data_IF_937026937066
#
_entry.id   IF_937026937066
#
_cell.length_a   1.000
_cell.length_b   1.000
_cell.length_c   1.000
_cell.angle_alpha   90.00
_cell.angle_beta   90.00
_cell.angle_gamma   90.00
#
_symmetry.space_group_name_H-M   'P 1'
#
loop_
_entity.id
_entity.type
_entity.pdbx_description
1 polymer ?
#
# COMPACT_ATOMS: atom_id res chain seq x y z
N UNK A 1 -0.96 5.92 16.17
CA UNK A 1 -1.95 5.83 15.33
C UNK A 1 -1.29 7.02 14.18
N UNK A 2 -0.94 7.51 13.54
CA UNK A 2 -1.11 8.63 12.55
C UNK A 2 -2.47 9.04 11.50
N UNK A 3 -3.22 9.82 12.55
CA UNK A 3 -4.37 10.09 12.22
C UNK A 3 -4.16 11.12 10.75
N UNK A 4 -4.23 10.79 9.47
CA UNK A 4 -4.63 11.41 7.78
C UNK A 4 -5.61 11.72 8.27
N UNK A 5 -5.50 13.35 8.10
CA UNK A 5 -7.06 14.26 7.74
C UNK A 5 -7.10 15.09 6.77
N UNK A 6 -7.64 15.59 6.21
CA UNK A 6 -7.70 16.77 5.09
C UNK A 6 -7.26 18.16 5.94
N UNK A 7 -6.77 18.53 5.36
CA UNK A 7 -5.75 19.51 5.73
C UNK A 7 -6.43 20.83 4.94
N UNK A 8 -7.19 21.99 4.84
CA UNK A 8 -7.37 23.38 4.46
C UNK A 8 -6.69 24.42 4.82
N UNK A 9 -5.67 25.20 4.03
CA UNK A 9 -5.00 25.78 4.28
C UNK A 9 -5.23 27.64 4.10
N UNK A 10 -5.81 28.56 4.82
CA UNK A 10 -5.96 29.63 4.34
C UNK A 10 -4.45 31.09 4.37
N UNK A 11 -4.14 31.44 3.67
CA UNK A 11 -3.47 32.50 3.92
C UNK A 11 -3.92 34.09 2.92
N UNK A 12 -3.18 35.04 3.07
CA UNK A 12 -3.90 36.43 2.55
C UNK A 12 -2.96 36.55 1.60
N UNK A 13 -1.48 36.25 1.18
CA UNK A 13 -0.62 36.37 0.45
C UNK A 13 0.32 35.11 0.38
N UNK A 14 0.57 34.69 -0.81
CA UNK A 14 1.39 33.36 -0.70
C UNK A 14 2.08 33.74 -2.57
N UNK A 15 3.37 33.03 -1.87
CA UNK A 15 4.33 33.00 -3.20
C UNK A 15 3.94 31.40 -3.85
N UNK A 16 3.76 31.15 -5.28
CA UNK A 16 3.55 30.18 -6.07
C UNK A 16 4.74 28.74 -5.81
N UNK A 17 5.83 29.07 -4.70
CA UNK A 17 6.45 27.75 -3.79
C UNK A 17 6.26 27.65 -2.56
N UNK A 18 5.48 28.40 -2.14
CA UNK A 18 4.70 28.10 -0.50
C UNK A 18 3.63 27.09 -0.75
N UNK A 19 2.42 27.30 -2.27
CA UNK A 19 1.64 26.19 -2.28
C UNK A 19 1.98 25.19 -2.36
N UNK A 20 3.19 25.12 -3.47
CA UNK A 20 3.90 23.62 -3.92
C UNK A 20 4.40 23.14 -2.73
N UNK A 21 5.07 23.64 -1.44
CA UNK A 21 5.07 23.19 -0.56
C UNK A 21 3.95 22.45 0.27
N UNK A 22 3.27 23.38 0.58
CA UNK A 22 1.61 23.19 1.67
C UNK A 22 1.45 21.92 0.12
N UNK A 23 1.03 21.25 -0.90
CA UNK A 23 0.84 20.72 -1.42
C UNK A 23 1.69 19.24 -0.91
N UNK A 24 2.91 19.71 -1.68
CA UNK A 24 3.92 18.69 -0.80
C UNK A 24 3.64 17.66 0.50
N UNK A 25 3.52 18.52 1.14
CA UNK A 25 3.59 18.11 2.61
C UNK A 25 1.61 17.85 2.90
N UNK A 26 0.80 17.40 1.90
CA UNK A 26 -0.27 16.60 2.08
C UNK A 26 -1.56 17.74 2.20
N UNK A 27 -1.59 18.73 2.01
CA UNK A 27 -2.90 19.92 2.32
C UNK A 27 -3.48 19.78 1.07
N UNK A 28 -4.78 19.20 1.50
CA UNK A 28 -6.03 19.02 -0.03
C UNK A 28 -6.50 20.59 -0.32
N UNK A 29 -6.45 21.68 0.25
CA UNK A 29 -6.77 23.04 -0.43
C UNK A 29 -5.94 24.00 0.14
N UNK A 30 -5.52 25.21 -0.62
CA UNK A 30 -4.83 26.18 -0.19
C UNK A 30 -5.25 27.26 -0.80
N UNK A 31 -6.05 28.04 -0.38
CA UNK A 31 -6.73 29.50 -0.35
C UNK A 31 -5.71 30.97 -0.25
N UNK A 32 -5.65 31.47 -1.14
CA UNK A 32 -5.30 32.59 -1.29
C UNK A 32 -6.46 33.82 -1.27
N UNK A 33 -6.59 35.09 -0.84
CA UNK A 33 -7.68 35.95 -0.47
C UNK A 33 -8.43 35.82 0.54
N UNK A 34 -8.26 35.68 1.68
CA UNK A 34 -9.18 35.96 2.71
C UNK A 34 -10.55 35.05 3.31
N UNK A 35 -10.67 34.74 4.14
CA UNK A 35 -11.65 34.26 4.83
C UNK A 35 -13.08 34.76 4.95
N UNK A 36 -13.88 34.79 3.58
CA UNK A 36 -15.05 35.06 3.20
C UNK A 36 -15.99 33.96 3.60
N UNK A 37 -16.77 33.79 4.90
CA UNK A 37 -17.63 32.91 5.06
C UNK A 37 -19.10 31.62 4.01
N UNK A 38 -18.62 32.34 2.66
CA UNK A 38 -19.59 31.86 1.69
C UNK A 38 -18.74 30.78 1.17
N UNK A 39 -17.20 30.93 1.02
CA UNK A 39 -15.97 30.58 0.52
C UNK A 39 -15.62 29.09 0.98
N UNK A 40 -15.95 28.64 2.56
CA UNK A 40 -15.18 27.86 3.30
C UNK A 40 -15.93 26.42 3.08
N UNK A 41 -17.11 26.49 2.80
CA UNK A 41 -17.64 24.81 2.51
C UNK A 41 -17.38 24.04 1.35
N UNK A 42 -17.37 24.89 -0.03
CA UNK A 42 -17.15 24.25 -0.85
C UNK A 42 -15.60 23.95 -0.90
N UNK A 43 -14.40 24.57 -0.49
CA UNK A 43 -13.21 24.43 -0.20
C UNK A 43 -12.96 23.08 0.59
N UNK A 44 -13.91 22.97 1.73
CA UNK A 44 -13.38 21.71 2.53
C UNK A 44 -14.16 20.52 1.84
N UNK A 45 -15.26 21.24 1.13
CA UNK A 45 -15.70 19.74 0.14
C UNK A 45 -14.51 19.20 -1.40
N UNK A 46 -13.71 20.44 -1.52
CA UNK A 46 -12.67 19.85 -2.37
C UNK A 46 -11.51 19.58 -1.53
N UNK A 47 -11.25 19.92 -0.34
CA UNK A 47 -10.40 19.30 0.14
C UNK A 47 -10.73 18.00 0.95
N UNK A 48 -11.87 17.45 1.25
CA UNK A 48 -12.13 15.86 1.68
C UNK A 48 -12.06 15.04 0.03
N UNK A 49 -12.84 15.89 -0.81
CA UNK A 49 -12.92 15.06 -1.91
C UNK A 49 -11.15 14.23 -2.66
N UNK A 50 -10.35 15.45 -2.92
CA UNK A 50 -8.86 15.41 -3.29
C UNK A 50 -8.38 14.42 -1.82
N UNK A 51 -8.83 13.92 -0.44
CA UNK A 51 -7.96 13.66 0.43
C UNK A 51 -8.63 12.00 0.09
N UNK A 52 -9.68 12.56 -0.24
CA UNK A 52 -10.54 10.55 -0.13
C UNK A 52 -9.75 9.65 -1.76
N UNK A 53 -9.64 10.87 -2.67
CA UNK A 53 -9.01 10.47 -4.24
C UNK A 53 -7.72 9.78 -3.53
N UNK A 54 -6.61 11.06 -3.13
CA UNK A 54 -5.48 10.28 -2.71
C UNK A 54 -5.23 9.04 -1.86
N UNK A 55 -5.97 8.91 -0.45
CA UNK A 55 -6.08 7.62 -0.10
C UNK A 55 -6.74 6.66 -0.56
N UNK A 56 -7.17 6.97 -1.52
CA UNK A 56 -7.37 5.34 -2.63
C UNK A 56 -6.18 5.06 -3.12
N UNK A 57 -6.15 5.59 -4.18
CA UNK A 57 -4.33 6.02 -4.72
C UNK A 57 -3.57 5.26 -3.99
N UNK A 58 -2.60 5.87 -2.96
CA UNK A 58 -2.04 5.51 -2.15
C UNK A 58 -2.30 3.63 -1.60
N UNK A 59 -3.60 3.50 -1.18
CA UNK A 59 -4.13 2.37 -0.53
C UNK A 59 -3.86 1.50 -1.70
N UNK A 60 -3.98 1.65 -2.92
CA UNK A 60 -3.99 0.76 -4.11
C UNK A 60 -2.79 0.59 -4.67
N UNK A 61 -1.53 1.61 -4.50
CA UNK A 61 -0.05 1.39 -4.59
C UNK A 61 0.22 0.68 -3.35
N UNK A 62 -0.04 0.51 -2.46
CA UNK A 62 0.44 -0.40 -1.42
C UNK A 62 -0.23 -1.93 -1.19
N UNK A 63 -1.49 -1.87 -1.52
CA UNK A 63 -2.00 -3.22 -2.19
C UNK A 63 -0.68 -4.31 -3.27
N UNK A 64 -0.88 -3.28 -3.98
CA UNK A 64 -0.03 -3.67 -5.26
C UNK A 64 1.19 -3.64 -5.00
N UNK A 65 2.39 -3.23 -3.99
CA UNK A 65 3.18 -3.56 -3.55
C UNK A 65 3.39 -4.82 -2.97
N UNK A 66 2.44 -5.02 -2.26
CA UNK A 66 1.76 -6.24 -1.15
C UNK A 66 1.86 -7.54 -2.18
N UNK A 67 0.92 -7.33 -3.27
CA UNK A 67 0.80 -8.44 -3.89
C UNK A 67 2.58 -8.74 -4.41
N UNK A 68 2.98 -8.00 -4.72
CA UNK A 68 4.08 -8.09 -5.72
C UNK A 68 4.85 -8.67 -4.89
N UNK A 69 5.23 -8.29 -3.58
CA UNK A 69 6.09 -8.48 -2.71
C UNK A 69 5.91 -10.46 -2.17
N UNK A 70 4.46 -10.63 -2.07
CA UNK A 70 3.99 -11.99 -1.22
C UNK A 70 4.03 -12.78 -2.91
N UNK A 71 3.82 -12.67 -4.21
CA UNK A 71 4.55 -12.96 -5.53
C UNK A 71 5.94 -13.89 -5.26
N UNK A 72 7.01 -12.74 -4.77
CA UNK A 72 8.22 -12.90 -4.99
C UNK A 72 8.60 -14.22 -4.10
N UNK A 73 7.60 -14.06 -2.85
CA UNK A 73 7.93 -14.97 -1.73
C UNK A 73 7.76 -16.20 -2.36
N UNK A 74 6.23 -16.65 -2.72
CA UNK A 74 6.36 -17.97 -3.35
C UNK A 74 6.98 -18.27 -4.45
N UNK A 75 7.11 -17.52 -5.04
CA UNK A 75 8.48 -18.03 -6.62
C UNK A 75 9.35 -18.20 -5.84
N UNK A 76 10.15 -17.82 -5.00
CA UNK A 76 11.28 -18.47 -3.83
C UNK A 76 11.03 -20.02 -3.48
N UNK A 77 10.20 -19.92 -2.59
CA UNK A 77 9.37 -21.35 -2.17
C UNK A 77 9.36 -22.01 -3.37
N UNK A 78 8.79 -22.18 -4.42
CA UNK A 78 8.75 -23.04 -5.51
C UNK A 78 9.68 -23.67 -6.12
N UNK A 79 11.26 -23.00 -5.87
CA UNK A 79 12.14 -22.81 -6.42
C UNK A 79 12.97 -23.73 -5.32
N UNK A 80 12.78 -23.64 -4.19
CA UNK A 80 13.58 -24.43 -3.45
C UNK A 80 12.55 -25.77 -3.47
N UNK A 81 11.63 -25.70 -3.49
CA UNK A 81 10.93 -27.41 -3.76
C UNK A 81 10.91 -27.73 -4.81
N UNK A 82 11.44 -27.06 -6.04
CA UNK A 82 11.68 -27.85 -6.86
C UNK A 82 12.88 -28.68 -6.66
N UNK A 83 14.17 -27.72 -6.44
CA UNK A 83 15.70 -28.33 -5.89
C UNK A 83 14.98 -29.58 -4.86
N UNK A 84 14.79 -29.59 -3.94
CA UNK A 84 15.08 -30.15 -2.98
C UNK A 84 14.46 -31.44 -3.15
N UNK A 85 13.08 -31.11 -4.22
CA UNK A 85 12.22 -32.62 -4.38
C UNK A 85 12.25 -33.06 -5.45
N UNK A 86 12.79 -32.40 -6.37
CA UNK A 86 13.15 -32.49 -8.15
C UNK A 86 11.42 -32.52 -8.06
N UNK A 87 10.97 -31.65 -8.49
CA UNK A 87 9.61 -31.49 -9.06
C UNK A 87 9.32 -30.11 -9.71
N UNK A 88 8.59 -30.13 -10.51
CA UNK A 88 8.28 -29.31 -11.67
C UNK A 88 7.53 -28.38 -11.13
N UNK A 89 7.67 -26.82 -11.54
CA UNK A 89 7.12 -25.63 -11.15
C UNK A 89 5.22 -25.91 -11.14
N UNK A 90 4.92 -26.39 -11.63
CA UNK A 90 3.25 -26.63 -11.33
C UNK A 90 3.20 -27.49 -10.00
N UNK A 91 3.71 -28.79 -10.28
CA UNK A 91 3.83 -29.44 -9.06
C UNK A 91 4.34 -28.94 -7.57
N UNK A 92 4.50 -27.91 -7.53
CA UNK A 92 5.43 -26.97 -6.44
C UNK A 92 4.55 -26.05 -6.09
N UNK A 93 3.75 -25.09 -6.91
CA UNK A 93 2.69 -24.52 -6.59
C UNK A 93 1.40 -25.19 -5.93
N UNK A 94 1.14 -26.75 -6.69
CA UNK A 94 0.12 -27.58 -5.85
C UNK A 94 0.61 -27.93 -4.57
N UNK A 95 1.91 -28.28 -4.66
CA UNK A 95 2.35 -28.57 -3.29
C UNK A 95 1.68 -27.18 -2.35
N UNK A 96 2.10 -26.13 -2.68
CA UNK A 96 1.94 -24.96 -1.72
C UNK A 96 0.73 -24.60 -1.44
N UNK A 97 -0.49 -24.97 -2.26
CA UNK A 97 -1.15 -24.39 -2.08
C UNK A 97 -2.28 -25.42 -1.05
N UNK A 98 -1.84 -26.96 -1.42
CA UNK A 98 -2.85 -28.42 -0.91
C UNK A 98 -1.79 -27.74 1.09
N UNK A 99 -0.99 -27.48 0.87
CA UNK A 99 -0.54 -26.67 2.61
C UNK A 99 -0.97 -25.82 3.31
N UNK A 100 -1.34 -24.90 2.26
CA UNK A 100 -2.24 -23.53 2.41
C UNK A 100 -3.63 -23.96 2.94
N UNK A 101 -4.15 -24.64 1.97
CA UNK A 101 -5.54 -25.66 2.45
C UNK A 101 -5.98 -26.24 4.04
N UNK A 102 -4.68 -26.78 3.49
CA UNK A 102 -4.58 -27.80 5.23
C UNK A 102 -4.68 -26.90 6.33
N UNK A 103 -3.54 -25.62 6.35
CA UNK A 103 -3.52 -25.10 7.56
C UNK A 103 -4.44 -24.06 7.80
N UNK A 104 -5.11 -23.85 6.57
CA UNK A 104 -6.26 -22.93 7.04
C UNK A 104 -5.73 -20.99 6.46
N UNK A 105 -4.24 -21.42 5.93
CA UNK A 105 -3.34 -19.89 5.38
C UNK A 105 -3.21 -19.67 4.15
N UNK A 106 -2.97 -18.16 4.12
CA UNK A 106 -2.38 -18.12 3.14
C UNK A 106 -1.16 -18.70 1.98
N UNK A 107 -1.14 -18.77 0.91
CA UNK A 107 -0.46 -19.42 0.17
C UNK A 107 0.99 -18.30 0.66
N UNK A 108 1.43 -17.33 1.23
CA UNK A 108 2.40 -16.33 1.18
C UNK A 108 2.75 -16.69 2.58
N UNK A 109 2.23 -17.10 3.51
CA UNK A 109 2.35 -16.91 4.93
C UNK A 109 3.05 -19.18 4.96
N UNK A 110 2.79 -20.02 4.15
CA UNK A 110 3.18 -21.26 3.87
C UNK A 110 4.92 -20.88 3.12
N UNK A 111 4.47 -20.02 2.26
CA UNK A 111 5.90 -20.03 1.39
C UNK A 111 7.11 -19.19 2.34
N UNK A 112 6.78 -18.36 3.21
CA UNK A 112 7.55 -17.91 3.94
C UNK A 112 8.31 -19.19 5.37
N UNK A 113 6.71 -19.93 5.90
CA UNK A 113 7.25 -20.91 6.73
C UNK A 113 8.16 -21.87 6.00
N UNK A 114 8.32 -22.53 4.60
CA UNK A 114 8.43 -23.25 4.20
C UNK A 114 10.24 -22.61 3.83
N UNK A 115 10.38 -21.15 3.61
CA UNK A 115 11.76 -20.59 3.48
C UNK A 115 12.44 -20.77 4.46
N UNK A 116 11.68 -20.25 6.09
CA UNK A 116 12.74 -20.69 7.03
C UNK A 116 12.60 -21.54 7.39
N UNK A 117 12.21 -22.51 7.38
CA UNK A 117 12.58 -23.99 7.60
C UNK A 117 13.76 -24.48 6.64
N UNK A 118 14.29 -24.13 5.68
CA UNK A 118 15.36 -24.06 4.83
C UNK A 118 16.22 -23.64 4.99
N UNK A 119 15.97 -22.00 5.48
CA UNK A 119 17.42 -21.24 6.11
C UNK A 119 17.74 -22.24 7.61
N UNK A 120 16.70 -22.94 8.20
CA UNK A 120 17.26 -23.26 9.63
C UNK A 120 17.75 -25.07 9.55
N UNK A 121 17.63 -25.38 7.77
CA UNK A 121 17.87 -26.88 7.95
C UNK A 121 16.83 -27.72 8.78
N UNK A 122 16.27 -27.70 8.99
CA UNK A 122 15.06 -28.75 9.47
C UNK A 122 14.03 -28.88 8.15
#
# INVERSE_FOLDING_TARGET
>A
REVKRPIAMFVDESDPEMTKQAIRAGVSAYIIDGLRRDRIQPVVDVAISRFEAYRELEQRATDAELQLAERKVIDRAKAVLMEKRAMTEPAAYDAIRAMARAKGKRMVEVAESLLTAQELGI
#
